data_IF_543555215587
#
_entry.id   IF_543555215587
#
_cell.length_a   1.000
_cell.length_b   1.000
_cell.length_c   1.000
_cell.angle_alpha   90.00
_cell.angle_beta   90.00
_cell.angle_gamma   90.00
#
_symmetry.space_group_name_H-M   'P 1'
#
loop_
_entity.id
_entity.type
_entity.pdbx_description
1 polymer ?
#
# COMPACT_ATOMS: atom_id res chain seq x y z
N UNK A 1 4.56 3.57 -0.38
CA UNK A 1 2.96 4.31 0.53
C UNK A 1 2.89 5.49 -0.22
N UNK A 2 3.86 6.28 0.29
CA UNK A 2 3.93 8.06 0.08
C UNK A 2 4.00 8.51 -1.44
N UNK A 3 4.20 7.36 -2.66
CA UNK A 3 4.22 8.16 -3.79
C UNK A 3 2.85 7.54 -4.56
N UNK A 4 1.99 6.51 -3.97
CA UNK A 4 0.27 6.33 -4.32
C UNK A 4 -0.23 7.11 -3.53
N UNK A 5 -0.25 7.96 -2.50
CA UNK A 5 -0.58 8.90 -1.72
C UNK A 5 -0.48 10.35 -2.66
N UNK A 6 0.57 10.92 -3.43
CA UNK A 6 0.92 11.44 -4.14
C UNK A 6 0.06 11.16 -5.23
N UNK A 7 0.10 10.49 -5.84
CA UNK A 7 -0.62 10.20 -7.28
C UNK A 7 -2.31 10.73 -6.98
N UNK A 8 -2.62 9.45 -6.30
CA UNK A 8 -4.10 10.00 -6.09
C UNK A 8 -4.41 10.88 -5.90
N UNK A 9 -3.76 11.85 -4.90
CA UNK A 9 -4.10 13.29 -4.87
C UNK A 9 -4.26 14.02 -5.74
N UNK A 10 -2.96 13.90 -6.85
CA UNK A 10 -2.73 14.75 -8.08
C UNK A 10 -3.86 14.40 -9.37
N UNK A 11 -4.53 13.18 -9.10
CA UNK A 11 -5.19 12.93 -10.14
C UNK A 11 -6.82 12.99 -9.89
N UNK A 12 -6.99 12.75 -8.16
CA UNK A 12 -8.38 13.18 -7.46
C UNK A 12 -8.59 14.99 -8.34
N UNK A 13 -7.69 15.38 -7.28
CA UNK A 13 -7.77 17.39 -7.42
C UNK A 13 -7.73 17.87 -8.84
N UNK A 14 -6.82 17.34 -9.68
CA UNK A 14 -6.59 18.29 -11.00
C UNK A 14 -7.77 17.42 -12.02
N UNK A 15 -7.74 16.34 -12.20
CA UNK A 15 -8.59 15.20 -13.29
C UNK A 15 -9.91 15.22 -13.26
N UNK A 16 -10.51 15.06 -11.33
CA UNK A 16 -12.07 14.76 -11.11
C UNK A 16 -12.13 16.24 -10.76
N UNK A 17 -11.58 17.30 -10.40
CA UNK A 17 -12.18 18.27 -9.49
C UNK A 17 -12.98 17.86 -8.18
N UNK A 18 -12.91 16.78 -7.56
CA UNK A 18 -12.56 16.98 -6.20
C UNK A 18 -11.79 17.84 -5.29
N UNK A 19 -12.99 17.98 -4.46
CA UNK A 19 -12.24 19.02 -3.13
C UNK A 19 -11.04 18.81 -2.60
N UNK A 20 -10.19 18.93 -2.31
CA UNK A 20 -8.96 18.64 -1.63
C UNK A 20 -9.55 18.24 -0.04
N UNK A 21 -9.87 19.04 0.40
CA UNK A 21 -10.50 18.94 1.77
C UNK A 21 -11.39 17.12 1.78
N UNK A 22 -12.07 17.01 0.67
CA UNK A 22 -12.45 15.49 0.88
C UNK A 22 -11.19 14.28 0.57
N UNK A 23 -10.74 15.00 -0.37
CA UNK A 23 -9.25 14.33 -0.74
C UNK A 23 -8.93 13.54 0.43
N UNK A 24 -8.61 14.37 1.66
CA UNK A 24 -7.62 14.79 2.64
C UNK A 24 -8.40 13.87 3.63
N UNK A 25 -9.32 13.90 3.73
CA UNK A 25 -10.26 12.80 4.55
C UNK A 25 -10.61 11.37 3.98
N UNK A 26 -10.46 11.26 3.13
CA UNK A 26 -10.11 9.89 2.22
C UNK A 26 -8.92 8.92 2.90
N UNK A 27 -7.89 10.09 2.74
CA UNK A 27 -6.54 9.74 3.04
C UNK A 27 -6.32 9.36 4.91
N UNK A 28 -6.90 10.40 5.41
CA UNK A 28 -6.99 10.01 7.07
C UNK A 28 -7.63 8.70 7.42
N UNK A 29 -8.60 8.49 6.72
CA UNK A 29 -9.44 6.94 6.36
C UNK A 29 -8.71 5.76 6.19
N UNK A 30 -7.90 5.69 5.15
CA UNK A 30 -7.04 5.04 4.66
C UNK A 30 -6.28 4.91 5.66
N UNK A 31 -5.60 5.84 6.47
CA UNK A 31 -4.22 6.03 7.61
C UNK A 31 -4.87 4.64 8.74
N UNK A 32 -5.94 5.48 9.38
CA UNK A 32 -6.88 4.37 10.25
C UNK A 32 -7.21 3.12 10.01
N UNK A 33 -7.72 2.80 8.61
CA UNK A 33 -7.90 1.37 8.15
C UNK A 33 -6.77 0.78 8.30
N UNK A 34 -5.53 0.85 8.01
CA UNK A 34 -4.23 0.54 8.44
C UNK A 34 -3.61 0.10 9.60
N UNK A 35 -4.00 1.36 10.32
CA UNK A 35 -3.78 1.14 11.77
C UNK A 35 -4.39 -0.61 12.42
N UNK A 36 -5.96 -0.45 11.82
CA UNK A 36 -6.12 -1.54 12.56
C UNK A 36 -6.09 -2.38 11.61
N UNK A 37 -5.74 -2.87 10.68
CA UNK A 37 -6.03 -4.01 9.21
C UNK A 37 -3.90 -4.69 9.98
N UNK A 38 -3.28 -3.92 9.84
CA UNK A 38 -1.92 -4.17 10.02
C UNK A 38 -1.85 -5.57 11.14
N UNK A 39 -1.55 -4.98 12.73
CA UNK A 39 -1.90 -5.37 13.69
C UNK A 39 -3.09 -6.86 13.08
N UNK A 40 -3.69 -6.76 12.90
CA UNK A 40 -4.58 -8.07 12.57
C UNK A 40 -3.81 -9.29 11.54
N UNK A 41 -3.78 -7.94 10.76
CA UNK A 41 -2.89 -9.23 9.69
C UNK A 41 -1.88 -9.90 9.74
N UNK A 42 -0.98 -9.27 10.93
CA UNK A 42 0.52 -9.69 11.76
C UNK A 42 -0.12 -10.73 12.42
N UNK A 43 -1.44 -10.81 13.47
CA UNK A 43 -1.19 -12.22 14.23
C UNK A 43 -2.00 -13.26 13.29
N UNK A 44 -2.31 -12.28 12.42
CA UNK A 44 -3.19 -13.96 11.34
C UNK A 44 -2.05 -14.90 11.00
N UNK A 45 -1.28 -13.64 10.18
CA UNK A 45 -0.38 -14.46 9.30
C UNK A 45 0.44 -15.50 10.31
N UNK A 46 0.77 -14.82 11.24
CA UNK A 46 1.76 -15.41 12.43
C UNK A 46 1.42 -16.70 13.16
N UNK A 47 -0.13 -17.17 12.77
CA UNK A 47 -0.98 -18.24 13.49
C UNK A 47 -1.37 -19.27 12.42
N UNK A 48 -1.15 -18.69 11.26
CA UNK A 48 -1.42 -19.44 10.00
C UNK A 48 -0.17 -20.92 9.71
N UNK A 49 -0.67 -21.99 9.49
CA UNK A 49 -0.29 -22.90 8.71
C UNK A 49 -0.40 -23.66 7.55
N UNK A 50 0.47 -23.54 6.56
CA UNK A 50 0.09 -24.20 5.58
C UNK A 50 1.06 -25.02 4.52
N UNK A 51 0.83 -25.59 3.60
CA UNK A 51 1.90 -26.70 3.03
C UNK A 51 3.09 -25.74 2.38
N UNK A 52 2.64 -24.92 2.01
CA UNK A 52 3.26 -23.99 1.52
C UNK A 52 4.19 -22.69 1.43
N UNK A 53 4.17 -23.29 3.29
CA UNK A 53 4.63 -22.26 4.08
C UNK A 53 3.92 -21.49 5.23
N UNK A 54 4.45 -20.45 6.20
CA UNK A 54 3.65 -19.89 6.64
C UNK A 54 2.89 -18.54 6.07
N UNK A 55 4.19 -17.83 5.42
CA UNK A 55 3.52 -16.64 5.16
C UNK A 55 3.80 -16.27 3.46
N UNK A 56 4.44 -17.26 2.68
CA UNK A 56 3.85 -17.31 1.10
C UNK A 56 2.87 -17.52 0.82
N UNK A 57 1.66 -17.76 0.91
CA UNK A 57 0.06 -18.12 0.38
C UNK A 57 -0.55 -16.49 0.37
N UNK A 58 0.37 -15.94 1.72
CA UNK A 58 -0.46 -14.33 1.73
C UNK A 58 0.11 -13.24 1.02
N UNK A 59 1.63 -13.66 0.71
CA UNK A 59 2.68 -12.42 -0.43
C UNK A 59 1.99 -12.72 -1.49
N UNK A 60 1.46 -13.99 -2.20
CA UNK A 60 1.22 -14.38 -3.61
C UNK A 60 -0.41 -13.87 -3.43
N UNK A 61 -1.36 -13.87 -2.84
CA UNK A 61 -3.12 -13.78 -2.45
C UNK A 61 -2.89 -12.31 -2.77
N UNK A 62 -2.05 -11.59 -1.78
CA UNK A 62 -2.07 -10.13 -1.49
C UNK A 62 -1.36 -9.25 -3.00
N UNK A 63 -0.23 -9.84 -3.35
CA UNK A 63 -0.05 -9.70 -4.64
C UNK A 63 -1.10 -10.01 -6.14
N UNK A 64 -1.53 -10.67 -6.30
CA UNK A 64 -2.66 -10.76 -7.04
C UNK A 64 -3.69 -9.67 -6.99
N UNK A 65 -4.34 -10.00 -5.40
CA UNK A 65 -5.05 -9.13 -4.86
C UNK A 65 -4.76 -7.39 -5.61
N UNK A 66 -3.88 -6.68 -5.08
CA UNK A 66 -3.08 -5.41 -5.28
C UNK A 66 -3.41 -5.43 -7.03
N UNK A 67 -2.46 -6.58 -7.29
CA UNK A 67 -2.96 -6.56 -9.17
C UNK A 67 -4.00 -6.18 -9.73
N UNK A 68 -5.15 -6.59 -8.74
CA UNK A 68 -6.79 -6.31 -9.65
C UNK A 68 -7.63 -5.49 -8.60
N UNK A 69 -7.14 -4.83 -7.35
CA UNK A 69 -7.87 -3.68 -6.68
C UNK A 69 -7.21 -2.02 -7.22
N UNK A 70 -5.54 -1.98 -7.92
CA UNK A 70 -4.87 -0.87 -8.59
C UNK A 70 -6.05 -0.69 -9.60
N UNK A 71 -5.51 -1.19 -10.42
CA UNK A 71 -6.40 -1.08 -12.19
C UNK A 71 -7.90 -0.90 -11.93
N UNK A 72 -8.58 -1.51 -11.35
CA UNK A 72 -10.18 -1.07 -10.75
C UNK A 72 -10.35 0.35 -9.90
N UNK A 73 -9.62 0.70 -9.11
CA UNK A 73 -9.60 2.35 -8.70
C UNK A 73 -9.21 3.17 -9.60
N UNK A 74 -9.13 2.56 -10.82
CA UNK A 74 -9.24 3.87 -12.00
C UNK A 74 -10.08 3.86 -12.92
N UNK A 75 -10.99 2.72 -12.65
CA UNK A 75 -12.02 2.51 -13.73
C UNK A 75 -13.28 3.56 -13.14
N UNK A 76 -12.74 5.07 -12.95
CA UNK A 76 -14.14 5.47 -12.72
C UNK A 76 -14.43 5.97 -14.00
N UNK A 77 -15.65 6.36 -13.99
CA UNK A 77 -16.77 6.93 -15.51
C UNK A 77 -16.63 8.86 -14.93
N UNK A 78 -16.00 9.52 -15.59
CA UNK A 78 -16.52 10.82 -15.87
C UNK A 78 -17.79 11.56 -15.57
N UNK A 79 -19.12 10.75 -16.21
CA UNK A 79 -20.46 11.09 -16.13
C UNK A 79 -20.85 10.83 -14.73
N UNK A 80 -19.98 9.92 -13.82
CA UNK A 80 -20.55 9.82 -12.38
C UNK A 80 -20.36 11.18 -11.71
N UNK A 81 -21.62 11.72 -10.45
CA UNK A 81 -21.49 12.43 -9.86
C UNK A 81 -20.43 12.80 -8.65
N UNK A 82 -20.12 14.04 -8.27
CA UNK A 82 -18.86 13.82 -7.77
C UNK A 82 -18.65 13.04 -6.48
N UNK A 83 -20.22 12.85 -5.62
CA UNK A 83 -20.59 11.71 -4.72
C UNK A 83 -20.06 10.46 -4.47
N UNK A 84 -20.22 9.75 -5.65
CA UNK A 84 -20.42 8.22 -6.56
C UNK A 84 -18.88 8.13 -6.97
N UNK A 85 -18.11 9.44 -7.49
CA UNK A 85 -17.05 9.08 -7.69
C UNK A 85 -16.09 8.90 -5.96
N UNK A 86 -16.50 9.78 -5.37
CA UNK A 86 -15.67 9.78 -3.76
C UNK A 86 -15.64 8.41 -3.46
N UNK A 87 -17.36 7.98 -3.40
CA UNK A 87 -17.30 6.78 -2.40
C UNK A 87 -16.96 5.25 -3.19
N UNK A 88 -16.76 5.49 -4.46
CA UNK A 88 -16.55 4.55 -5.42
C UNK A 88 -14.91 4.38 -4.81
N UNK A 89 -13.82 5.81 -5.27
CA UNK A 89 -12.64 5.45 -4.44
C UNK A 89 -12.53 5.17 -3.20
N UNK A 90 -13.36 5.61 -2.45
CA UNK A 90 -13.15 5.27 -0.62
C UNK A 90 -13.58 3.84 -0.68
N UNK A 91 -14.36 3.04 -1.31
CA UNK A 91 -14.37 1.69 -1.17
C UNK A 91 -13.09 1.21 -2.01
N UNK A 92 -12.48 1.07 -2.92
CA UNK A 92 -11.89 0.72 -3.64
C UNK A 92 -10.66 1.00 -3.55
N UNK A 93 -10.21 2.56 -2.81
CA UNK A 93 -9.01 2.45 -1.77
C UNK A 93 -8.87 1.53 -0.57
N UNK A 94 -10.02 1.40 -0.28
CA UNK A 94 -10.11 0.22 1.29
C UNK A 94 -9.44 -0.73 1.00
N UNK A 95 -10.21 -1.54 -0.21
CA UNK A 95 -9.20 -2.81 -0.82
C UNK A 95 -8.32 -3.18 -1.39
N UNK A 96 -8.22 -1.59 -1.60
CA UNK A 96 -6.51 -1.85 -2.19
C UNK A 96 -5.48 -1.69 -1.10
N UNK A 97 -5.85 -1.18 0.25
CA UNK A 97 -5.10 -0.68 1.27
C UNK A 97 -5.04 -1.99 2.56
N UNK A 98 -5.89 -2.89 2.38
CA UNK A 98 -6.52 -4.31 2.81
C UNK A 98 -5.63 -5.09 2.05
N UNK A 99 -5.43 -5.37 0.70
CA UNK A 99 -4.80 -6.30 -0.58
C UNK A 99 -3.33 -5.94 -0.27
N UNK A 100 -2.43 -4.45 0.09
CA UNK A 100 -1.73 -4.44 0.62
C UNK A 100 -0.78 -4.33 1.92
N UNK A 101 -1.96 -4.37 2.94
CA UNK A 101 -1.40 -5.15 4.24
C UNK A 101 -1.06 -6.50 4.34
N UNK A 102 -2.11 -7.45 3.45
CA UNK A 102 -2.11 -8.83 3.18
C UNK A 102 -0.81 -9.36 2.57
N UNK A 103 -0.48 -8.11 1.71
CA UNK A 103 0.94 -8.37 1.05
C UNK A 103 2.03 -8.11 1.72
N UNK A 104 2.21 -6.84 2.20
CA UNK A 104 3.39 -6.00 2.82
C UNK A 104 3.60 -6.56 4.43
N UNK A 105 2.83 -6.91 5.23
CA UNK A 105 2.96 -7.58 6.51
C UNK A 105 3.76 -8.68 6.58
N UNK A 106 2.98 -9.64 5.99
CA UNK A 106 3.66 -11.24 5.64
C UNK A 106 5.03 -11.32 4.91
N UNK A 107 4.93 -10.31 4.00
CA UNK A 107 6.57 -10.00 2.99
C UNK A 107 7.67 -9.68 4.54
N UNK A 108 7.01 -8.16 5.01
CA UNK A 108 8.35 -7.82 5.78
C UNK A 108 8.62 -8.83 7.23
N UNK A 109 7.95 -9.29 7.59
CA UNK A 109 8.31 -10.51 8.48
C UNK A 109 8.67 -11.91 8.41
N UNK A 110 8.52 -12.26 7.00
CA UNK A 110 9.34 -12.84 6.20
C UNK A 110 10.99 -12.83 5.90
N UNK A 111 11.29 -11.63 5.73
CA UNK A 111 12.30 -10.56 4.86
C UNK A 111 13.10 -10.97 6.38
N UNK A 112 12.52 -10.04 7.60
CA UNK A 112 13.09 -10.44 9.34
C UNK A 112 13.78 -11.83 9.12
N UNK A 113 13.02 -12.69 9.34
CA UNK A 113 13.13 -14.27 9.18
C UNK A 113 14.63 -14.77 8.53
N UNK A 114 14.76 -13.86 7.04
CA UNK A 114 15.77 -14.72 6.63
C UNK A 114 17.14 -14.36 6.73
N UNK A 115 17.10 -12.78 7.27
CA UNK A 115 18.56 -12.66 8.22
C UNK A 115 18.93 -12.56 9.25
N UNK A 116 19.21 -14.11 9.93
CA UNK A 116 19.57 -13.66 11.50
C UNK A 116 20.40 -13.23 12.07
N UNK A 117 21.19 -12.75 10.97
CA UNK A 117 22.85 -11.61 11.50
C UNK A 117 21.81 -9.91 11.30
N UNK A 118 22.16 -9.11 12.72
CA UNK A 118 21.21 -8.00 12.84
C UNK A 118 22.08 -6.88 11.79
N UNK A 119 23.28 -6.91 11.42
CA UNK A 119 23.86 -6.34 10.52
C UNK A 119 23.77 -6.29 9.21
N UNK A 120 23.18 -7.68 8.52
CA UNK A 120 22.92 -7.72 7.40
C UNK A 120 21.19 -7.24 7.19
N UNK A 121 20.56 -7.40 8.02
CA UNK A 121 19.51 -6.90 8.21
C UNK A 121 19.27 -5.42 7.86
N UNK A 122 20.09 -4.87 8.85
CA UNK A 122 20.30 -3.09 8.77
C UNK A 122 21.00 -2.72 7.15
N UNK A 123 21.97 -3.60 6.62
CA UNK A 123 22.40 -3.18 5.14
C UNK A 123 21.02 -3.56 4.30
N UNK A 124 20.78 -4.60 4.75
CA UNK A 124 19.45 -5.22 3.48
C UNK A 124 18.51 -3.67 3.16
N UNK A 125 18.23 -3.06 4.71
CA UNK A 125 17.37 -2.00 4.92
C UNK A 125 17.75 -0.69 4.57
N UNK A 126 18.96 -0.36 4.85
CA UNK A 126 19.74 0.69 4.23
C UNK A 126 19.80 0.81 2.58
N UNK A 127 20.26 -0.65 2.06
CA UNK A 127 20.01 -0.59 0.78
C UNK A 127 18.68 0.14 0.17
N UNK A 128 18.15 -0.31 0.76
CA UNK A 128 16.52 -0.24 0.14
C UNK A 128 16.30 1.16 0.25
N UNK A 129 16.82 1.87 1.44
CA UNK A 129 16.66 3.28 1.62
C UNK A 129 17.24 4.31 0.89
N UNK A 130 18.95 2.98 0.46
CA UNK A 130 19.34 4.28 -0.46
C UNK A 130 19.45 4.23 -1.66
N UNK A 131 18.38 2.99 -2.60
CA UNK A 131 17.85 3.15 -3.99
C UNK A 131 16.85 4.35 -3.66
N UNK A 132 16.02 4.17 -2.71
CA UNK A 132 14.53 5.14 -2.85
C UNK A 132 15.39 6.96 -2.59
N UNK A 133 16.29 6.59 -1.92
CA UNK A 133 16.80 8.07 -1.43
C UNK A 133 17.97 8.29 -2.40
N UNK A 134 18.68 7.70 -2.89
CA UNK A 134 19.93 7.93 -3.78
C UNK A 134 19.44 8.60 -4.79
N UNK A 135 18.23 8.44 -5.20
CA UNK A 135 17.41 8.92 -6.72
C UNK A 135 16.65 9.98 -6.21
N UNK A 136 16.67 10.50 -5.16
CA UNK A 136 16.07 11.82 -4.93
C UNK A 136 17.48 12.80 -4.63
N UNK A 137 18.44 12.67 -4.37
CA UNK A 137 19.62 13.64 -4.18
C UNK A 137 20.49 13.45 -6.10
N UNK A 138 20.41 12.53 -6.37
CA UNK A 138 20.58 12.52 -7.73
C UNK A 138 20.25 13.63 -8.39
N UNK A 139 19.16 14.25 -8.24
CA UNK A 139 18.28 15.05 -9.02
C UNK A 139 18.08 16.72 -8.18
N UNK A 140 19.07 16.70 -7.40
CA UNK A 140 19.12 18.11 -6.47
C UNK A 140 20.51 18.56 -7.06
N UNK A 141 20.89 18.01 -7.72
CA UNK A 141 22.80 18.48 -8.37
C UNK A 141 22.91 18.68 -10.36
N UNK A 142 21.66 18.95 -10.32
CA UNK A 142 21.64 19.41 -12.14
C UNK A 142 21.03 20.82 -12.21
#
# INVERSE_FOLDING_TARGET
MQIIDRICQIVLNICLGISPTLVGLAMAIFRIWDAFTDPFMGNYSDNFRSRWGRRRPFVVIGGILCAITFPAMWLMDRDWGPTTIFLYFLGMGLAYYTAITVYSVPYFSWVAEMTPDTHERTNIIAFRADIVTGKQIGRAHV
#
